data_IF_549582244089
#
_entry.id   IF_549582244089
#
_cell.length_a   1.000
_cell.length_b   1.000
_cell.length_c   1.000
_cell.angle_alpha   90.00
_cell.angle_beta   90.00
_cell.angle_gamma   90.00
#
_symmetry.space_group_name_H-M   'P 1'
#
loop_
_entity.id
_entity.type
_entity.pdbx_description
1 polymer ?
#
# COMPACT_ATOMS: atom_id res chain seq x y z
N UNK A 1 -1.44 2.57 -2.78
CA UNK A 1 -0.61 4.06 -3.18
C UNK A 1 -1.45 4.65 -2.02
N UNK A 2 -2.61 5.15 -2.39
CA UNK A 2 -3.38 5.94 -1.64
C UNK A 2 -3.61 5.96 0.16
N UNK A 3 -4.01 4.86 0.04
CA UNK A 3 -4.13 4.24 1.43
C UNK A 3 -2.71 4.04 2.09
N UNK A 4 -1.37 3.62 1.75
CA UNK A 4 -0.25 3.79 2.33
C UNK A 4 0.36 4.75 2.47
N UNK A 5 -0.25 6.32 1.65
CA UNK A 5 -0.59 7.67 2.56
C UNK A 5 -1.01 8.07 3.71
N UNK A 6 -2.13 7.69 3.73
CA UNK A 6 -2.91 7.72 4.65
C UNK A 6 -2.16 7.28 6.00
N UNK A 7 -1.88 5.89 5.81
CA UNK A 7 -1.58 5.40 6.79
C UNK A 7 -0.17 6.04 7.43
N UNK A 8 0.55 6.15 6.08
CA UNK A 8 1.97 6.64 7.19
C UNK A 8 1.92 8.25 7.85
N UNK A 9 0.80 8.82 6.82
CA UNK A 9 0.40 10.18 7.84
C UNK A 9 -0.04 10.37 8.90
N UNK A 10 -1.36 8.80 9.19
CA UNK A 10 -1.17 8.63 10.85
C UNK A 10 -0.11 8.36 11.72
N UNK A 11 0.88 7.19 11.02
CA UNK A 11 2.07 7.11 12.03
C UNK A 11 2.74 8.46 12.29
N UNK A 12 2.81 9.69 11.77
CA UNK A 12 3.19 10.89 12.57
C UNK A 12 2.65 11.30 13.35
N UNK A 13 1.67 11.00 13.52
CA UNK A 13 1.21 11.55 14.99
C UNK A 13 1.52 10.48 15.91
N UNK A 14 1.71 9.20 15.85
CA UNK A 14 2.40 8.13 16.75
C UNK A 14 3.89 9.29 17.36
N UNK A 15 4.91 9.57 16.73
CA UNK A 15 6.02 10.09 16.13
C UNK A 15 5.65 11.51 17.20
N UNK A 16 4.73 12.28 17.00
CA UNK A 16 4.40 13.84 18.01
C UNK A 16 3.76 12.76 19.13
N UNK A 17 3.47 11.77 19.81
CA UNK A 17 3.52 11.66 21.07
C UNK A 17 4.50 11.67 22.26
N UNK A 18 5.44 11.85 22.32
CA UNK A 18 6.46 11.39 22.83
C UNK A 18 7.28 12.96 23.13
N UNK A 19 7.09 13.61 21.74
CA UNK A 19 7.57 15.09 22.00
C UNK A 19 6.64 15.74 22.91
N UNK A 20 5.43 15.39 22.42
CA UNK A 20 3.68 16.14 23.09
C UNK A 20 3.18 15.23 24.20
N UNK A 21 3.22 14.75 25.55
CA UNK A 21 3.38 14.12 26.25
C UNK A 21 1.28 14.19 26.95
N UNK A 22 1.16 15.50 26.60
CA UNK A 22 -0.25 16.15 27.41
C UNK A 22 -1.17 15.80 26.17
N UNK A 23 -1.23 15.84 25.21
CA UNK A 23 -2.02 15.35 24.10
C UNK A 23 -1.60 13.62 23.68
N UNK A 24 -1.06 13.23 24.15
CA UNK A 24 -0.95 11.83 24.22
C UNK A 24 -2.54 10.83 23.93
N UNK A 25 -3.39 11.14 24.32
CA UNK A 25 -4.44 10.69 23.69
C UNK A 25 -4.99 11.05 22.76
N UNK A 26 -5.37 12.22 22.44
CA UNK A 26 -5.88 13.04 20.74
C UNK A 26 -4.79 12.70 19.76
N UNK A 27 -3.49 12.58 20.24
CA UNK A 27 -2.84 12.29 19.27
C UNK A 27 -2.76 10.73 18.83
N UNK A 28 -2.48 9.78 19.87
CA UNK A 28 -2.52 8.24 19.56
C UNK A 28 -4.02 8.23 18.41
N UNK A 29 -5.20 8.35 19.41
CA UNK A 29 -6.47 8.24 19.06
C UNK A 29 -6.70 8.64 16.94
N UNK A 30 -5.92 9.74 17.15
CA UNK A 30 -5.73 10.15 15.40
C UNK A 30 -5.24 9.42 14.91
N UNK A 31 -3.95 9.17 15.24
CA UNK A 31 -3.12 7.95 14.69
C UNK A 31 -3.41 6.74 14.29
N UNK A 32 -4.16 6.33 15.09
CA UNK A 32 -5.15 5.16 14.89
C UNK A 32 -6.11 5.11 14.20
N UNK A 33 -6.61 5.95 14.12
CA UNK A 33 -8.33 6.55 13.30
C UNK A 33 -7.59 6.36 11.88
N UNK A 34 -6.43 7.55 11.47
CA UNK A 34 -5.81 7.44 10.30
C UNK A 34 -5.13 5.98 9.85
N UNK A 35 -4.83 5.21 10.29
CA UNK A 35 -4.41 3.92 10.24
C UNK A 35 -5.65 3.15 9.69
N UNK A 36 -6.38 3.04 10.44
CA UNK A 36 -7.80 2.13 10.29
C UNK A 36 -8.24 2.47 9.45
N UNK A 37 -8.73 3.79 8.68
CA UNK A 37 -9.04 4.41 7.38
C UNK A 37 -7.91 3.98 6.48
N UNK A 38 -6.89 3.87 6.68
CA UNK A 38 -5.75 3.45 5.79
C UNK A 38 -6.33 1.93 5.14
N UNK A 39 -6.46 1.18 6.45
CA UNK A 39 -6.51 -0.69 5.89
C UNK A 39 -8.05 -0.43 5.57
N UNK A 40 -8.89 0.08 6.00
CA UNK A 40 -10.31 -0.07 5.28
C UNK A 40 -10.54 0.47 4.00
N UNK A 41 -9.46 1.13 3.50
CA UNK A 41 -9.26 1.49 2.14
C UNK A 41 -8.58 0.91 1.21
N UNK A 42 -6.93 -0.08 1.93
CA UNK A 42 -6.19 -1.01 1.75
C UNK A 42 -7.04 -2.65 1.24
N UNK A 43 -7.92 -2.95 2.37
CA UNK A 43 -8.23 -4.14 1.82
C UNK A 43 -9.12 -4.60 0.92
N UNK A 44 -9.92 -3.95 0.25
CA UNK A 44 -10.97 -3.92 -0.84
C UNK A 44 -10.10 -4.28 -2.00
N UNK A 45 -8.85 -3.30 -2.26
CA UNK A 45 -8.53 -3.36 -3.36
C UNK A 45 -7.28 -4.72 -3.36
N UNK A 46 -7.01 -5.29 -2.18
CA UNK A 46 -6.17 -6.11 -2.00
C UNK A 46 -6.85 -7.26 -1.87
N UNK A 47 -7.78 -7.78 -1.41
CA UNK A 47 -8.55 -9.01 -2.08
C UNK A 47 -9.19 -8.87 -3.52
N UNK A 48 -8.89 -7.87 -4.02
CA UNK A 48 -9.13 -8.15 -5.91
C UNK A 48 -7.66 -8.47 -6.16
N UNK A 49 -6.52 -8.73 -5.41
CA UNK A 49 -5.42 -8.72 -5.81
C UNK A 49 -5.37 -10.38 -5.19
N UNK A 50 -5.66 -10.64 -4.62
CA UNK A 50 -5.78 -12.28 -4.34
C UNK A 50 -6.67 -12.75 -5.09
N UNK A 51 -7.55 -12.63 -5.47
CA UNK A 51 -8.51 -13.34 -6.60
C UNK A 51 -8.03 -13.36 -8.09
N UNK A 52 -6.93 -12.46 -7.93
CA UNK A 52 -6.46 -12.23 -9.46
C UNK A 52 -5.35 -13.39 -9.01
N UNK A 53 -4.84 -14.42 -8.50
CA UNK A 53 -4.13 -14.76 -8.42
C UNK A 53 -4.74 -16.51 -8.07
N UNK A 54 -5.55 -16.44 -7.89
CA UNK A 54 -6.53 -17.18 -7.58
C UNK A 54 -7.45 -18.13 -8.98
N UNK A 55 -7.43 -18.93 -9.12
CA UNK A 55 -7.34 -20.09 -10.53
C UNK A 55 -8.32 -20.97 -10.73
N UNK A 56 -8.99 -21.49 -9.05
CA UNK A 56 -10.32 -22.24 -9.45
C UNK A 56 -10.51 -22.38 -8.05
N UNK A 57 -11.40 -21.50 -7.28
CA UNK A 57 -11.98 -21.47 -5.73
C UNK A 57 -10.77 -21.87 -4.81
N UNK A 58 -9.47 -21.89 -5.24
CA UNK A 58 -8.78 -21.39 -3.93
C UNK A 58 -8.19 -19.97 -3.34
N UNK A 59 -9.09 -19.34 -3.60
CA UNK A 59 -8.74 -17.82 -2.90
C UNK A 59 -8.56 -17.98 -1.40
N UNK A 60 -9.18 -18.72 -0.76
CA UNK A 60 -9.30 -18.84 0.86
C UNK A 60 -7.52 -19.41 0.65
N UNK A 61 -7.16 -20.67 0.17
CA UNK A 61 -5.83 -20.60 0.41
C UNK A 61 -4.63 -19.66 -0.37
N UNK A 62 -4.81 -18.77 -1.16
CA UNK A 62 -4.07 -18.08 -1.70
C UNK A 62 -3.90 -16.50 -0.63
N UNK A 63 -5.06 -16.77 0.14
CA UNK A 63 -5.36 -15.81 1.62
C UNK A 63 -4.73 -15.85 2.62
N UNK A 64 -5.14 -17.38 2.95
CA UNK A 64 -4.35 -17.73 4.20
C UNK A 64 -3.00 -17.91 3.98
N UNK A 65 -2.09 -18.19 2.90
CA UNK A 65 -0.81 -18.33 2.64
C UNK A 65 -0.31 -17.18 2.76
N UNK A 66 -0.63 -15.93 1.96
CA UNK A 66 -0.12 -15.00 2.01
C UNK A 66 -0.37 -13.81 3.77
N UNK A 67 -1.70 -14.07 4.23
CA UNK A 67 -1.89 -13.64 6.14
C UNK A 67 -0.96 -14.24 6.91
N UNK A 68 -0.56 -16.01 6.58
CA UNK A 68 0.82 -16.28 7.22
C UNK A 68 2.45 -15.49 6.79
N UNK A 69 2.67 -15.36 5.54
CA UNK A 69 3.71 -14.44 5.21
C UNK A 69 4.00 -12.97 6.05
N UNK A 70 2.14 -12.02 6.05
CA UNK A 70 2.19 -10.34 6.37
C UNK A 70 2.69 -11.09 8.17
N UNK A 71 2.20 -11.71 8.78
CA UNK A 71 2.52 -11.90 9.88
C UNK A 71 3.69 -12.27 10.37
N UNK A 72 4.10 -13.35 9.54
CA UNK A 72 5.79 -13.50 9.67
C UNK A 72 6.82 -12.42 9.24
N UNK A 73 6.32 -11.38 8.78
CA UNK A 73 6.95 -9.98 8.24
C UNK A 73 6.62 -8.94 9.34
N UNK A 74 5.50 -9.48 10.02
CA UNK A 74 5.58 -8.36 10.93
C UNK A 74 6.27 -9.02 12.13
N UNK A 75 6.15 -9.43 12.57
CA UNK A 75 7.03 -10.24 13.69
C UNK A 75 8.59 -9.82 13.54
N UNK A 76 9.15 -10.17 12.24
CA UNK A 76 10.26 -9.89 11.64
C UNK A 76 10.92 -8.24 11.98
N UNK A 77 9.75 -7.84 11.63
CA UNK A 77 9.73 -6.24 11.38
C UNK A 77 10.07 -5.80 12.62
N UNK A 78 9.20 -6.14 13.53
CA UNK A 78 9.40 -5.53 14.95
C UNK A 78 10.68 -6.08 15.92
N UNK A 79 11.35 -7.52 15.71
CA UNK A 79 12.35 -8.08 16.08
C UNK A 79 13.83 -7.14 15.50
N UNK A 80 13.61 -6.74 14.45
CA UNK A 80 14.65 -5.50 13.89
C UNK A 80 13.95 -4.43 14.46
N UNK A 81 13.14 -3.93 14.41
CA UNK A 81 12.76 -2.68 15.18
C UNK A 81 13.29 -2.40 16.77
N UNK A 82 12.80 -3.46 17.03
CA UNK A 82 14.00 -3.38 18.66
C UNK A 82 15.11 -3.22 18.70
N UNK A 83 15.95 -4.59 17.74
CA UNK A 83 17.66 -4.44 17.92
C UNK A 83 17.58 -2.66 17.23
N UNK A 84 16.98 -2.13 16.26
CA UNK A 84 17.48 -0.87 15.95
C UNK A 84 17.59 0.39 16.82
N UNK A 85 15.81 -0.08 17.42
CA UNK A 85 16.27 1.04 18.78
C UNK A 85 16.68 0.57 20.24
N UNK A 86 17.72 -0.44 20.26
CA UNK A 86 18.69 -0.87 20.81
C UNK A 86 19.80 -0.26 20.68
N UNK A 87 20.40 0.30 19.59
CA UNK A 87 21.55 0.38 19.33
C UNK A 87 21.69 2.15 19.46
N UNK A 88 22.99 2.33 20.37
CA UNK A 88 22.84 3.31 21.01
C UNK A 88 23.23 4.75 20.41
N UNK A 89 23.11 4.53 19.66
CA UNK A 89 23.14 5.69 18.20
C UNK A 89 22.06 6.08 17.91
N UNK A 90 20.85 5.18 17.34
CA UNK A 90 19.77 5.61 16.75
C UNK A 90 18.43 6.47 18.12
N UNK A 91 18.58 5.52 19.66
CA UNK A 91 17.94 5.78 20.21
C UNK A 91 17.73 7.02 21.19
N UNK A 92 19.26 7.72 21.38
CA UNK A 92 19.99 8.99 21.96
C UNK A 92 19.58 10.19 21.48
N UNK A 93 18.63 10.57 20.07
CA UNK A 93 18.37 11.62 19.32
C UNK A 93 17.27 11.52 18.42
N UNK A 94 16.53 11.45 19.12
CA UNK A 94 15.12 11.69 18.54
C UNK A 94 15.25 12.49 17.03
N UNK A 95 15.86 13.59 16.66
CA UNK A 95 15.82 13.94 14.57
C UNK A 95 16.60 12.04 14.23
N UNK A 96 17.69 11.78 14.76
CA UNK A 96 17.83 10.65 13.83
C UNK A 96 16.72 9.73 13.95
N UNK A 97 16.24 9.68 15.09
CA UNK A 97 14.98 7.87 15.31
C UNK A 97 14.09 8.75 14.00
N UNK A 98 13.76 10.19 14.00
CA UNK A 98 12.52 10.51 13.28
C UNK A 98 13.19 10.20 11.40
N UNK A 99 14.58 10.44 11.32
CA UNK A 99 15.16 10.37 9.95
C UNK A 99 14.96 8.66 9.64
N UNK A 100 15.53 8.22 10.52
CA UNK A 100 15.77 6.09 10.46
C UNK A 100 14.23 6.12 10.03
N UNK A 101 13.09 6.33 10.91
CA UNK A 101 12.15 6.40 10.49
C UNK A 101 11.33 6.54 8.97
N UNK A 102 11.68 7.63 8.78
CA UNK A 102 11.51 8.24 7.74
C UNK A 102 12.21 7.62 6.41
N UNK A 103 13.13 7.44 6.23
CA UNK A 103 13.95 6.45 5.66
C UNK A 103 13.05 4.88 5.53
N UNK A 104 13.42 4.32 6.45
CA UNK A 104 12.31 3.44 6.15
C UNK A 104 11.10 3.08 5.53
N UNK A 105 10.41 4.25 5.71
CA UNK A 105 9.14 4.52 5.40
C UNK A 105 8.90 4.78 4.26
N UNK A 106 9.88 5.53 3.37
CA UNK A 106 10.00 5.77 2.03
C UNK A 106 10.20 4.50 1.65
N UNK A 107 11.15 3.74 1.71
CA UNK A 107 11.50 2.89 1.44
C UNK A 107 10.44 1.62 0.96
N UNK A 108 9.72 1.80 2.55
CA UNK A 108 8.06 0.34 1.95
C UNK A 108 7.54 1.50 0.82
N UNK A 109 7.39 2.69 0.87
CA UNK A 109 6.19 3.13 -0.32
C UNK A 109 6.96 2.88 -1.61
N UNK A 110 8.01 2.48 -1.64
CA UNK A 110 9.24 2.62 -3.08
C UNK A 110 8.66 1.23 -2.96
N UNK A 111 9.26 0.19 -2.51
CA UNK A 111 8.86 -1.37 -2.39
C UNK A 111 7.16 -1.66 -3.23
N UNK A 112 6.74 -0.92 -2.18
CA UNK A 112 4.54 -1.22 -2.53
C UNK A 112 4.78 -0.54 -4.15
N UNK A 113 5.29 0.66 -4.51
CA UNK A 113 5.30 0.80 -5.90
C UNK A 113 5.41 0.14 -7.03
N UNK A 114 6.99 -0.45 -6.47
CA UNK A 114 7.41 -1.42 -7.61
C UNK A 114 6.78 -2.63 -7.71
N UNK A 115 5.82 -3.07 -6.86
CA UNK A 115 5.09 -4.37 -6.89
C UNK A 115 3.90 -3.75 -7.32
N UNK A 116 3.37 -2.49 -7.12
CA UNK A 116 1.95 -2.20 -8.10
C UNK A 116 1.93 -2.10 -9.11
N UNK A 117 3.57 -1.82 -9.17
CA UNK A 117 3.93 -1.41 -11.06
C UNK A 117 4.00 -2.27 -11.72
N UNK A 118 4.67 -3.30 -11.16
CA UNK A 118 4.29 -4.97 -12.05
C UNK A 118 3.61 -5.48 -12.30
N UNK A 119 2.26 -5.16 -11.58
CA UNK A 119 1.07 -5.94 -11.47
C UNK A 119 -0.01 -5.20 -12.70
N UNK A 120 -0.19 -6.16 -13.45
CA UNK A 120 -0.89 -6.29 -14.88
C UNK A 120 -2.57 -6.67 -14.63
N UNK A 121 -3.26 -5.92 -13.93
CA UNK A 121 -4.87 -6.16 -13.79
C UNK A 121 -5.22 -6.82 -15.45
N UNK A 122 -5.82 -7.81 -15.60
CA UNK A 122 -6.41 -8.06 -16.81
C UNK A 122 -7.68 -7.24 -16.72
N UNK A 123 -8.76 -7.13 -15.33
CA UNK A 123 -9.73 -6.52 -15.54
C UNK A 123 -9.93 -4.93 -15.84
N UNK A 124 -10.41 -4.45 -16.26
CA UNK A 124 -10.76 -2.26 -16.57
C UNK A 124 -10.75 -1.62 -15.77
N UNK A 125 -9.46 -1.10 -15.52
CA UNK A 125 -10.07 0.10 -14.22
C UNK A 125 -11.04 0.74 -14.73
N UNK A 126 -11.57 1.31 -13.39
CA UNK A 126 -13.02 1.66 -13.78
C UNK A 126 -12.69 3.52 -14.66
N UNK A 127 -11.52 4.03 -14.48
CA UNK A 127 -11.24 5.21 -15.71
C UNK A 127 -10.62 4.77 -17.39
N UNK A 128 -10.13 3.22 -17.46
CA UNK A 128 -10.26 2.81 -18.24
C UNK A 128 -11.80 2.47 -19.38
N UNK A 129 -12.52 1.68 -18.25
CA UNK A 129 -13.85 1.55 -18.57
C UNK A 129 -14.87 2.64 -18.94
N UNK A 130 -14.41 4.00 -18.36
CA UNK A 130 -15.24 5.18 -18.77
C UNK A 130 -14.55 5.62 -20.15
N UNK A 131 -13.29 5.44 -20.37
CA UNK A 131 -12.68 5.96 -21.94
C UNK A 131 -13.02 4.61 -22.75
N UNK A 132 -13.21 3.47 -22.30
CA UNK A 132 -13.47 2.49 -23.68
C UNK A 132 -15.04 2.44 -23.66
N UNK A 133 -15.84 2.86 -22.57
CA UNK A 133 -17.65 3.54 -23.03
C UNK A 133 -17.51 4.27 -23.57
N UNK A 134 -16.97 5.33 -23.47
CA UNK A 134 -17.07 6.78 -24.38
C UNK A 134 -16.66 6.65 -25.50
N UNK A 135 -15.85 6.09 -25.68
CA UNK A 135 -15.22 5.86 -27.20
C UNK A 135 -16.14 4.74 -28.10
N UNK A 136 -16.65 3.86 -26.99
CA UNK A 136 -17.75 2.72 -28.02
C UNK A 136 -18.95 3.43 -28.18
N UNK A 137 -19.71 4.27 -27.13
CA UNK A 137 -20.96 5.35 -27.81
C UNK A 137 -20.08 6.07 -28.71
N UNK A 138 -19.01 6.85 -28.43
CA UNK A 138 -18.99 7.59 -29.60
C UNK A 138 -18.46 7.06 -31.41
N UNK A 139 -18.28 6.16 -31.10
CA UNK A 139 -17.41 5.38 -32.23
C UNK A 139 -17.96 3.91 -32.89
N UNK A 140 -19.19 3.63 -32.02
CA UNK A 140 -19.96 2.38 -32.61
C UNK A 140 -18.73 0.91 -32.91
N UNK A 141 -17.51 1.21 -32.14
CA UNK A 141 -16.23 -0.03 -32.86
C UNK A 141 -16.03 -0.59 -31.19
N UNK A 142 -15.88 -1.93 -31.20
CA UNK A 142 -15.32 -2.45 -30.16
C UNK A 142 -13.95 -2.64 -30.62
N UNK A 143 -13.01 -1.47 -29.53
CA UNK A 143 -11.48 -2.13 -30.17
C UNK A 143 -11.34 -4.01 -29.46
N UNK A 144 -11.55 -4.66 -30.69
CA UNK A 144 -10.58 -6.05 -30.96
C UNK A 144 -8.97 -6.01 -30.01
N UNK A 145 -8.72 -7.18 -29.17
CA UNK A 145 -7.61 -7.12 -28.34
C UNK A 145 -6.91 -7.43 -28.95
N UNK A 146 -5.92 -6.04 -29.83
CA UNK A 146 -4.83 -6.09 -30.82
C UNK A 146 -3.72 -5.55 -29.87
N UNK A 147 -2.60 -6.52 -30.21
CA UNK A 147 -1.43 -7.06 -29.86
C UNK A 147 -0.58 -5.71 -29.71
N UNK A 148 -0.94 -4.32 -30.34
CA UNK A 148 -0.25 -3.06 -29.75
C UNK A 148 -0.97 -2.93 -28.90
N UNK A 149 -2.25 -2.70 -28.18
CA UNK A 149 -2.55 -2.14 -26.82
C UNK A 149 -1.67 -2.56 -25.60
N UNK A 150 -0.65 -3.49 -25.69
CA UNK A 150 0.13 -3.70 -24.67
C UNK A 150 0.93 -2.77 -24.56
N UNK A 151 1.94 -2.46 -25.71
CA UNK A 151 2.35 -0.73 -25.51
C UNK A 151 2.08 0.15 -25.11
N UNK A 152 1.11 0.62 -25.35
CA UNK A 152 0.02 1.69 -24.91
C UNK A 152 -0.14 1.50 -22.53
N UNK A 153 -0.34 0.30 -22.53
CA UNK A 153 -0.53 -0.09 -21.47
C UNK A 153 0.75 0.49 -20.19
N UNK A 154 2.18 0.59 -21.11
CA UNK A 154 3.14 0.81 -20.23
C UNK A 154 3.48 1.82 -19.85
N UNK A 155 2.74 2.67 -20.63
CA UNK A 155 3.04 4.53 -19.88
C UNK A 155 1.75 5.08 -19.08
N UNK A 156 1.09 4.18 -18.85
CA UNK A 156 -0.41 4.36 -17.85
C UNK A 156 -0.23 3.83 -16.49
N UNK A 157 0.69 3.08 -16.16
CA UNK A 157 1.28 2.63 -15.07
C UNK A 157 2.01 3.31 -13.85
N UNK A 158 2.26 4.75 -14.82
CA UNK A 158 3.13 5.86 -13.70
C UNK A 158 2.01 6.09 -13.25
N UNK A 159 0.72 6.73 -13.72
CA UNK A 159 -0.37 7.25 -12.31
C UNK A 159 -0.82 6.05 -11.91
N UNK A 160 -0.94 5.52 -11.40
CA UNK A 160 -1.06 4.53 -10.14
C UNK A 160 -0.95 4.99 -8.71
#
# INVERSE_FOLDING_TARGET
MYADFIGSAGSIFDLCTPIYPSYFLPLASLGNLAKAVARGLKDPSFRVIQNHFAIAGNLGDVAAKEEVWEVAAELLGLSLGILALDTPGISKSYPTLALTWLSVRILHLWFRYQSLSVLQFNTINLKRARILVNSHVLHCTVPRKSRNSFICTRRKNIFL
#
